data_IF_900517449496
#
_entry.id   IF_900517449496
#
_cell.length_a   1.000
_cell.length_b   1.000
_cell.length_c   1.000
_cell.angle_alpha   90.00
_cell.angle_beta   90.00
_cell.angle_gamma   90.00
#
_symmetry.space_group_name_H-M   'P 1'
#
loop_
_entity.id
_entity.type
_entity.pdbx_description
1 polymer ?
#
# COMPACT_ATOMS: atom_id res chain seq x y z
N UNK A 1 -19.46 -18.64 27.85
CA UNK A 1 -17.84 -19.55 27.59
C UNK A 1 -16.77 -18.75 27.10
N UNK A 2 -15.60 -18.52 27.59
CA UNK A 2 -15.06 -17.51 27.48
C UNK A 2 -13.98 -17.97 26.84
N UNK A 3 -13.67 -19.29 27.28
CA UNK A 3 -12.29 -19.90 26.52
C UNK A 3 -12.64 -19.84 24.37
N UNK A 4 -14.12 -19.85 24.18
CA UNK A 4 -13.82 -20.25 22.87
C UNK A 4 -13.74 -19.01 22.30
N UNK A 5 -14.03 -17.85 23.05
CA UNK A 5 -14.14 -16.30 22.33
C UNK A 5 -12.43 -16.01 21.93
N UNK A 6 -11.47 -16.07 23.10
CA UNK A 6 -10.03 -16.03 22.94
C UNK A 6 -9.67 -16.83 22.21
N UNK A 7 -10.19 -17.83 21.71
CA UNK A 7 -9.49 -19.01 20.72
C UNK A 7 -9.90 -18.79 19.04
N UNK A 8 -11.21 -18.12 19.41
CA UNK A 8 -11.60 -17.41 18.02
C UNK A 8 -10.76 -15.93 17.28
N UNK A 9 -10.60 -15.15 18.78
CA UNK A 9 -9.76 -14.09 18.35
C UNK A 9 -8.32 -14.68 17.84
N UNK A 10 -7.93 -15.38 18.60
CA UNK A 10 -6.12 -15.82 17.78
C UNK A 10 -6.19 -15.94 16.46
N UNK A 11 -7.29 -17.27 16.48
CA UNK A 11 -7.11 -17.73 14.58
C UNK A 11 -7.68 -16.80 14.13
N UNK A 12 -8.30 -15.57 14.62
CA UNK A 12 -8.57 -14.48 13.58
C UNK A 12 -7.42 -13.28 13.26
N UNK A 13 -6.78 -13.17 14.02
CA UNK A 13 -5.04 -12.63 14.40
C UNK A 13 -4.12 -13.67 13.43
N UNK A 14 -4.05 -14.18 13.59
CA UNK A 14 -3.14 -15.40 12.54
C UNK A 14 -3.62 -15.74 11.29
N UNK A 15 -5.37 -15.13 10.80
CA UNK A 15 -5.44 -15.39 9.85
C UNK A 15 -5.01 -13.87 9.46
N UNK A 16 -5.14 -13.02 9.66
CA UNK A 16 -5.33 -11.58 9.63
C UNK A 16 -3.60 -11.02 9.01
N UNK A 17 -2.43 -12.17 9.44
CA UNK A 17 -1.01 -11.91 9.90
C UNK A 17 -0.72 -12.37 8.65
N UNK A 18 -1.70 -13.51 8.37
CA UNK A 18 -1.19 -14.31 7.21
C UNK A 18 -1.38 -14.01 5.77
N UNK A 19 -2.82 -13.08 5.54
CA UNK A 19 -3.07 -12.67 4.43
C UNK A 19 -2.35 -11.72 4.48
N UNK A 20 -1.98 -10.25 5.22
CA UNK A 20 -0.95 -9.47 5.42
C UNK A 20 0.46 -9.62 4.50
N UNK A 21 0.73 -10.95 5.33
CA UNK A 21 2.25 -11.58 4.50
C UNK A 21 1.92 -12.29 2.89
N UNK A 22 0.85 -12.42 2.52
CA UNK A 22 0.87 -13.02 1.03
C UNK A 22 0.55 -11.43 0.02
N UNK A 23 0.26 -10.45 0.81
CA UNK A 23 -0.07 -8.88 0.47
C UNK A 23 1.38 -8.69 0.06
N UNK A 24 2.94 -8.58 0.78
CA UNK A 24 3.55 -8.28 0.83
C UNK A 24 4.33 -8.17 -0.64
N UNK A 25 4.37 -9.48 -1.36
CA UNK A 25 4.60 -9.36 -2.46
C UNK A 25 4.32 -8.49 -3.73
N UNK A 26 2.64 -8.21 -3.65
CA UNK A 26 1.64 -7.47 -4.42
C UNK A 26 2.56 -6.10 -4.24
N UNK A 27 2.66 -5.52 -2.75
CA UNK A 27 2.62 -4.44 -2.91
C UNK A 27 4.14 -3.96 -3.35
N UNK A 28 5.04 -5.27 -3.07
CA UNK A 28 6.85 -4.99 -3.58
C UNK A 28 6.47 -4.76 -5.21
N UNK A 29 6.23 -5.61 -6.09
CA UNK A 29 5.60 -5.64 -7.35
C UNK A 29 4.76 -4.52 -8.05
N UNK A 30 3.53 -3.84 -7.55
CA UNK A 30 3.44 -2.65 -7.66
C UNK A 30 4.32 -1.30 -7.43
N UNK A 31 4.74 -1.58 -6.12
CA UNK A 31 5.90 0.04 -5.50
C UNK A 31 7.22 -0.26 -6.71
N UNK A 32 7.85 -1.24 -7.17
CA UNK A 32 8.86 -1.33 -8.16
C UNK A 32 8.24 -1.08 -10.07
N UNK A 33 6.97 -1.75 -9.94
CA UNK A 33 6.56 -0.97 -11.70
C UNK A 33 6.34 0.79 -11.30
N UNK A 34 5.48 0.87 -10.20
CA UNK A 34 4.97 2.76 -10.09
C UNK A 34 7.02 3.25 -10.41
N UNK A 35 7.78 2.88 -9.16
CA UNK A 35 9.31 3.32 -9.47
C UNK A 35 9.63 3.73 -10.14
N UNK A 36 10.20 2.49 -11.07
CA UNK A 36 10.68 2.06 -12.62
C UNK A 36 9.75 3.33 -13.32
N UNK A 37 8.34 3.11 -13.41
CA UNK A 37 7.61 4.16 -14.57
C UNK A 37 7.63 5.58 -14.31
N UNK A 38 8.23 6.52 -13.49
CA UNK A 38 8.59 7.28 -13.16
C UNK A 38 9.73 7.76 -12.39
N UNK A 39 10.50 8.27 -12.51
CA UNK A 39 12.24 8.54 -11.72
C UNK A 39 11.90 9.49 -10.10
N UNK A 40 10.64 10.22 -10.64
CA UNK A 40 10.31 11.26 -9.26
C UNK A 40 9.10 10.92 -9.06
N UNK A 41 8.58 9.90 -8.64
CA UNK A 41 7.37 9.21 -7.85
C UNK A 41 8.32 8.38 -6.74
N UNK A 42 7.82 8.99 -5.42
CA UNK A 42 7.52 8.59 -4.04
C UNK A 42 6.55 7.87 -3.60
N UNK A 43 7.04 6.84 -2.89
CA UNK A 43 6.35 5.24 -2.44
C UNK A 43 6.09 5.73 -1.05
N UNK A 44 4.83 5.36 -0.47
CA UNK A 44 4.51 5.29 0.71
C UNK A 44 3.80 3.93 1.01
N UNK A 45 4.31 2.84 1.88
CA UNK A 45 3.80 1.97 2.10
C UNK A 45 3.48 1.86 3.40
N UNK A 46 1.79 1.38 3.74
CA UNK A 46 1.51 1.28 4.93
C UNK A 46 0.86 0.19 5.33
N UNK A 47 1.59 -1.15 6.08
CA UNK A 47 0.90 -2.11 6.40
C UNK A 47 0.79 -2.41 7.98
N UNK A 48 0.19 -3.32 8.44
CA UNK A 48 -0.07 -3.33 9.89
C UNK A 48 0.95 -4.03 10.95
N UNK A 49 1.28 -5.10 10.47
CA UNK A 49 2.35 -6.09 10.96
C UNK A 49 3.81 -5.64 10.79
N UNK A 50 4.87 -5.50 11.62
CA UNK A 50 6.16 -5.42 11.85
C UNK A 50 6.94 -6.21 10.67
N UNK A 51 6.33 -7.75 10.45
CA UNK A 51 7.40 -8.84 9.72
C UNK A 51 6.71 -8.41 8.47
N UNK A 52 5.78 -7.94 7.70
CA UNK A 52 5.58 -7.40 6.57
C UNK A 52 6.27 -6.03 6.36
N UNK A 53 6.72 -5.36 7.40
CA UNK A 53 7.34 -4.43 6.96
C UNK A 53 8.96 -4.64 6.73
N UNK A 54 9.44 -5.29 7.38
CA UNK A 54 11.01 -5.71 7.39
C UNK A 54 10.73 -6.94 5.89
N UNK A 55 10.29 -7.55 5.85
CA UNK A 55 10.06 -7.84 4.20
C UNK A 55 9.71 -7.43 3.03
N UNK A 56 9.27 -6.42 3.19
CA UNK A 56 8.95 -4.98 2.30
C UNK A 56 10.37 -4.10 1.89
N UNK A 57 11.19 -4.12 3.07
CA UNK A 57 12.26 -3.08 3.68
C UNK A 57 13.75 -3.97 2.43
N UNK A 58 13.59 -5.11 3.07
CA UNK A 58 14.49 -5.98 2.21
C UNK A 58 14.19 -6.35 0.52
N UNK A 59 13.20 -6.69 0.02
CA UNK A 59 12.66 -6.38 -1.30
C UNK A 59 12.52 -4.76 -1.80
N UNK A 60 12.55 -3.77 -1.60
CA UNK A 60 12.49 -2.17 -1.88
C UNK A 60 14.28 -1.84 -1.78
N UNK A 61 14.95 -2.57 -0.54
CA UNK A 61 16.74 -2.30 -0.56
C UNK A 61 17.01 -1.15 -1.50
N UNK A 62 17.15 -1.64 -2.69
CA UNK A 62 17.75 -0.19 -3.63
C UNK A 62 17.09 0.79 -3.96
N UNK A 63 15.90 1.30 -3.67
CA UNK A 63 15.45 2.37 -3.16
C UNK A 63 15.53 3.51 -1.73
N UNK A 64 16.35 2.86 -1.09
CA UNK A 64 16.95 3.08 0.51
C UNK A 64 15.69 3.40 0.77
N UNK A 65 14.83 2.57 1.98
CA UNK A 65 13.37 2.63 2.36
C UNK A 65 13.54 3.58 3.24
N UNK A 66 12.88 4.18 3.90
CA UNK A 66 12.85 4.73 5.62
C UNK A 66 11.84 3.90 6.05
N UNK A 67 11.77 3.86 7.38
CA UNK A 67 10.55 3.02 8.38
C UNK A 67 10.47 3.54 9.19
N UNK A 68 8.69 3.87 9.52
CA UNK A 68 8.02 4.84 10.56
C UNK A 68 7.00 3.22 11.42
N UNK A 69 7.83 3.10 12.32
CA UNK A 69 7.24 2.02 13.11
C UNK A 69 6.72 2.82 14.72
N UNK A 70 6.10 2.10 15.27
CA UNK A 70 5.97 2.28 17.03
C UNK A 70 7.62 2.05 17.76
N UNK A 71 8.22 1.89 17.05
CA UNK A 71 9.30 1.65 17.93
C UNK A 71 10.50 2.86 17.73
N UNK A 72 10.02 3.99 16.59
CA UNK A 72 10.95 5.16 16.29
C UNK A 72 10.28 6.04 17.18
N UNK A 73 11.18 7.26 18.12
CA UNK A 73 10.79 8.00 19.03
C UNK A 73 10.80 9.14 18.00
N UNK A 74 10.21 10.14 18.91
CA UNK A 74 9.10 11.06 18.18
C UNK A 74 10.18 12.05 17.40
N UNK A 75 11.26 12.31 18.14
CA UNK A 75 12.64 12.86 17.42
C UNK A 75 12.88 13.06 15.93
N UNK A 76 13.11 11.51 16.38
CA UNK A 76 13.79 10.58 14.79
C UNK A 76 12.89 10.11 13.80
N UNK A 77 11.39 10.43 14.13
CA UNK A 77 10.08 10.32 13.81
C UNK A 77 10.37 11.53 12.34
N UNK A 78 10.14 12.60 12.94
CA UNK A 78 10.81 14.07 12.04
C UNK A 78 11.97 14.08 11.55
N UNK A 79 12.85 12.97 11.54
CA UNK A 79 13.96 13.35 11.00
C UNK A 79 13.96 12.31 9.79
N UNK A 80 13.10 10.76 9.70
CA UNK A 80 12.74 10.24 8.69
C UNK A 80 11.73 10.68 7.50
N UNK A 81 10.71 11.72 8.41
CA UNK A 81 9.79 12.02 7.19
C UNK A 81 10.26 13.37 6.67
N UNK A 82 11.37 14.25 7.40
CA UNK A 82 12.43 15.14 6.25
C UNK A 82 13.10 14.62 5.65
N UNK A 83 13.82 13.22 5.63
CA UNK A 83 14.56 13.20 4.51
C UNK A 83 13.47 12.12 3.71
N UNK A 84 12.58 11.55 3.57
CA UNK A 84 11.19 11.35 2.76
C UNK A 84 10.73 12.65 1.85
N UNK A 85 10.82 13.56 2.73
CA UNK A 85 10.13 14.79 1.50
C UNK A 85 10.84 15.42 1.09
N UNK A 86 12.33 15.10 1.64
CA UNK A 86 13.56 16.33 0.64
C UNK A 86 12.92 16.17 -0.40
N UNK A 87 13.40 17.00 -1.67
CA UNK A 87 13.42 16.55 -3.68
C UNK A 87 14.63 16.18 -3.84
N UNK A 88 14.48 15.16 -3.46
CA UNK A 88 15.59 13.73 -3.78
C UNK A 88 15.47 12.73 -4.27
N UNK A 89 16.22 12.22 -5.15
CA UNK A 89 15.44 10.65 -5.33
C UNK A 89 16.41 9.50 -4.51
N UNK A 90 17.35 9.85 -3.44
CA UNK A 90 17.88 9.15 -2.55
C UNK A 90 16.62 8.10 -1.46
N UNK A 91 15.61 8.79 -1.06
CA UNK A 91 15.27 8.52 -0.03
C UNK A 91 13.49 8.38 -0.67
N UNK A 92 13.29 7.26 -2.11
CA UNK A 92 11.84 7.40 -2.44
C UNK A 92 10.85 6.42 -1.37
N UNK A 93 11.37 5.60 -0.86
CA UNK A 93 10.09 4.49 -0.42
C UNK A 93 10.00 5.08 0.80
N UNK A 94 9.24 5.14 1.49
CA UNK A 94 8.52 5.01 3.50
C UNK A 94 8.00 4.13 3.59
N UNK A 95 8.26 2.95 4.29
CA UNK A 95 7.45 2.23 5.10
C UNK A 95 7.00 2.09 6.32
N UNK A 96 5.77 1.82 6.65
CA UNK A 96 5.55 2.24 8.33
C UNK A 96 3.80 1.16 8.41
N UNK A 97 3.90 1.61 9.40
CA UNK A 97 2.81 1.03 10.25
C UNK A 97 1.57 1.95 9.97
N UNK A 98 0.17 1.59 9.75
CA UNK A 98 -1.25 2.36 9.50
C UNK A 98 -1.13 2.81 10.48
N UNK A 99 -1.30 2.68 11.81
CA UNK A 99 -1.49 3.37 13.87
C UNK A 99 -0.50 4.22 13.41
N UNK A 100 0.59 4.36 13.08
CA UNK A 100 1.19 5.22 13.20
C UNK A 100 1.42 6.37 11.98
N UNK A 101 1.35 6.24 10.98
CA UNK A 101 0.90 6.71 9.80
C UNK A 101 -0.41 7.61 9.60
N UNK A 102 -0.83 6.99 10.39
CA UNK A 102 -2.63 7.76 10.42
C UNK A 102 -2.37 9.21 11.46
N UNK A 103 -1.02 9.17 12.10
CA UNK A 103 -1.54 10.19 13.12
C UNK A 103 -0.10 11.39 13.17
N UNK A 104 -0.38 12.36 13.24
CA UNK A 104 0.21 13.52 12.95
C UNK A 104 1.27 13.96 12.24
N UNK A 105 1.15 13.04 10.86
CA UNK A 105 2.19 13.31 10.20
C UNK A 105 1.86 13.81 8.52
N UNK A 106 2.98 14.44 8.09
CA UNK A 106 2.54 15.14 6.46
C UNK A 106 3.28 14.50 5.43
N UNK A 107 2.59 13.58 4.50
CA UNK A 107 3.30 13.14 3.38
C UNK A 107 3.11 13.48 1.67
N UNK A 108 2.21 14.42 2.00
CA UNK A 108 1.84 15.18 0.29
C UNK A 108 3.05 15.95 0.19
N UNK A 109 3.59 16.34 -1.08
CA UNK A 109 4.36 16.82 -2.13
C UNK A 109 4.32 18.08 -1.64
N UNK A 110 5.19 18.59 -1.03
CA UNK A 110 5.41 20.21 -1.09
C UNK A 110 6.41 20.70 -1.92
N UNK A 111 7.01 20.26 -3.09
CA UNK A 111 7.86 20.81 -4.18
C UNK A 111 7.44 20.68 -5.26
N UNK A 112 6.48 20.05 -5.09
CA UNK A 112 5.55 19.74 -7.07
C UNK A 112 6.04 18.44 -7.92
N UNK A 113 7.45 18.12 -7.39
CA UNK A 113 8.11 17.78 -8.56
C UNK A 113 8.03 16.43 -8.47
N UNK A 114 7.20 15.92 -7.10
CA UNK A 114 7.92 14.56 -6.06
C UNK A 114 6.35 13.60 -6.11
N UNK A 115 5.35 13.36 -7.61
CA UNK A 115 4.32 12.50 -7.22
C UNK A 115 4.15 11.43 -6.44
N UNK A 116 2.85 11.11 -5.03
CA UNK A 116 2.83 10.56 -4.19
C UNK A 116 1.74 9.48 -4.43
N UNK A 117 2.04 8.05 -4.48
CA UNK A 117 1.40 6.70 -4.28
C UNK A 117 1.33 6.04 -3.21
N UNK A 118 0.57 6.24 -2.48
CA UNK A 118 0.22 5.27 -1.18
C UNK A 118 -0.40 3.80 -1.36
N UNK A 119 0.58 2.87 -1.03
CA UNK A 119 -0.38 1.36 -1.04
C UNK A 119 -0.56 1.34 0.46
N UNK A 120 -1.64 0.80 0.86
CA UNK A 120 -2.54 0.85 2.37
C UNK A 120 -3.03 -0.84 2.72
N UNK A 121 -2.48 -1.41 3.33
CA UNK A 121 -3.02 -2.65 3.94
C UNK A 121 -4.09 -2.22 5.11
N UNK A 122 -5.60 -2.12 4.51
CA UNK A 122 -6.86 -1.67 5.23
C UNK A 122 -6.73 -2.78 6.52
N UNK A 123 -7.31 -2.21 7.65
CA UNK A 123 -7.58 -2.79 9.17
C UNK A 123 -9.23 -2.32 9.63
N UNK A 124 -9.70 -2.46 10.30
CA UNK A 124 -10.80 -2.24 11.00
C UNK A 124 -10.93 -1.23 11.40
N UNK A 125 -10.02 -0.24 11.71
CA UNK A 125 -10.09 0.88 12.14
C UNK A 125 -10.13 1.93 11.09
N UNK A 126 -11.67 1.92 10.61
CA UNK A 126 -12.10 3.01 8.80
C UNK A 126 -11.74 4.49 9.60
N UNK A 127 -11.52 4.94 10.82
CA UNK A 127 -11.09 6.45 11.25
C UNK A 127 -9.56 6.89 10.92
N UNK A 128 -8.65 5.52 11.11
CA UNK A 128 -7.20 5.77 10.61
C UNK A 128 -6.75 5.85 9.30
N UNK A 129 -7.61 4.48 8.57
CA UNK A 129 -7.50 4.68 7.07
C UNK A 129 -7.95 5.61 6.27
N UNK A 130 -9.17 6.61 6.79
CA UNK A 130 -9.70 7.75 6.47
C UNK A 130 -8.78 9.17 6.44
N UNK A 131 -8.72 9.05 7.99
CA UNK A 131 -7.56 9.76 8.33
C UNK A 131 -5.90 9.88 7.19
N UNK A 132 -5.55 8.67 7.29
CA UNK A 132 -3.88 8.72 6.72
C UNK A 132 -4.74 9.15 4.92
N UNK A 133 -5.61 8.56 4.39
CA UNK A 133 -6.27 9.06 2.77
C UNK A 133 -5.67 10.59 2.65
N UNK A 134 -6.05 11.64 3.75
CA UNK A 134 -5.86 12.34 3.62
C UNK A 134 -4.31 13.40 4.45
N UNK A 135 -3.68 12.43 4.12
CA UNK A 135 -2.30 12.31 4.89
C UNK A 135 -1.41 13.00 3.57
N UNK A 136 -2.14 12.33 2.29
CA UNK A 136 -1.45 12.69 1.09
C UNK A 136 -1.90 13.80 -0.18
N UNK A 137 -2.80 14.55 0.51
CA UNK A 137 -3.77 15.36 -0.45
C UNK A 137 -3.92 16.42 0.79
N UNK A 138 -3.29 17.92 0.72
CA UNK A 138 -3.94 19.12 1.43
C UNK A 138 -3.79 20.36 0.37
N UNK A 139 -4.85 21.01 1.38
CA UNK A 139 -4.69 22.50 0.18
C UNK A 139 -3.25 23.40 -0.41
N UNK A 140 -2.37 22.96 0.58
CA UNK A 140 -0.73 23.32 -0.36
C UNK A 140 -0.23 22.37 -1.47
N UNK A 141 -0.77 20.86 -1.38
CA UNK A 141 -0.18 19.88 -2.23
C UNK A 141 0.35 20.27 -3.61
N UNK A 142 1.46 20.07 -4.42
CA UNK A 142 1.75 20.96 -5.48
C UNK A 142 2.06 19.82 -6.48
N UNK A 143 2.03 18.73 -6.48
CA UNK A 143 1.67 17.44 -7.30
C UNK A 143 0.44 16.16 -7.08
N UNK A 144 0.39 15.35 -8.01
CA UNK A 144 -0.64 14.45 -7.79
C UNK A 144 -0.52 13.34 -6.35
N UNK A 145 -1.83 13.28 -5.82
CA UNK A 145 -1.21 11.92 -5.22
C UNK A 145 -2.20 11.12 -5.44
N UNK A 146 -1.84 9.44 -5.13
CA UNK A 146 -3.03 8.49 -5.50
C UNK A 146 -2.43 7.78 -4.11
N UNK A 147 -4.18 7.24 -3.51
CA UNK A 147 -3.86 6.47 -2.65
C UNK A 147 -4.40 4.81 -3.08
N UNK A 148 -4.02 3.69 -2.57
CA UNK A 148 -4.41 2.61 -2.97
C UNK A 148 -4.63 1.65 -1.96
N UNK A 149 -6.04 1.21 -1.32
CA UNK A 149 -6.26 0.15 -0.25
C UNK A 149 -6.41 -1.34 -1.42
N UNK A 150 -5.56 -2.14 -0.51
CA UNK A 150 -4.97 -3.29 -0.82
C UNK A 150 -5.39 -4.54 -0.76
N UNK A 151 -6.92 -4.92 -1.24
CA UNK A 151 -7.27 -5.77 -0.98
C UNK A 151 -6.96 -7.71 -1.55
N UNK A 152 -7.15 -8.48 -0.69
CA UNK A 152 -7.03 -9.64 -0.96
C UNK A 152 -8.32 -10.43 -1.78
N UNK A 153 -8.80 -10.64 -2.68
CA UNK A 153 -9.74 -11.10 -3.46
C UNK A 153 -10.58 -12.07 -2.80
N UNK A 154 -9.56 -13.28 -2.68
CA UNK A 154 -10.41 -14.93 -2.13
C UNK A 154 -9.96 -14.69 -0.87
N UNK A 155 -9.39 -13.66 -0.01
CA UNK A 155 -9.30 -13.91 1.72
C UNK A 155 -10.62 -13.38 1.89
N UNK A 156 -11.90 -13.58 2.91
CA UNK A 156 -12.97 -12.98 3.33
C UNK A 156 -12.22 -11.92 4.53
N UNK A 157 -11.45 -10.90 3.63
CA UNK A 157 -11.73 -9.51 4.12
C UNK A 157 -12.75 -8.61 3.78
N UNK A 158 -13.91 -9.72 3.40
CA UNK A 158 -14.73 -9.06 3.15
C UNK A 158 -15.63 -8.36 4.61
N UNK A 159 -15.62 -9.19 5.47
CA UNK A 159 -16.33 -8.53 6.78
C UNK A 159 -15.38 -6.88 7.28
N UNK A 160 -14.22 -6.38 6.88
CA UNK A 160 -13.60 -5.29 7.00
C UNK A 160 -13.85 -4.49 5.87
N UNK A 161 -14.30 -5.04 4.78
CA UNK A 161 -14.85 -4.44 3.65
C UNK A 161 -16.39 -3.59 3.82
N UNK A 162 -17.20 -4.51 4.78
CA UNK A 162 -18.52 -4.58 4.50
C UNK A 162 -18.12 -3.65 6.23
N UNK A 163 -17.87 -3.87 7.25
CA UNK A 163 -17.19 -2.93 8.36
C UNK A 163 -17.32 -1.78 7.75
N UNK A 164 -16.05 -1.64 6.93
CA UNK A 164 -15.88 0.01 5.92
C UNK A 164 -17.27 0.49 5.10
N UNK A 165 -17.67 -0.32 4.40
CA UNK A 165 -18.91 -0.16 3.95
C UNK A 165 -19.79 0.50 4.66
N UNK A 166 -20.30 -0.18 5.99
CA UNK A 166 -21.42 0.40 6.40
C UNK A 166 -21.14 1.54 7.24
N UNK A 167 -19.95 1.28 7.95
CA UNK A 167 -19.53 2.54 8.27
C UNK A 167 -19.27 3.68 7.49
N UNK A 168 -18.78 3.88 6.05
CA UNK A 168 -18.80 4.46 5.17
C UNK A 168 -20.42 5.01 4.81
N UNK A 169 -21.07 4.30 4.53
CA UNK A 169 -22.46 4.81 4.90
C UNK A 169 -22.87 5.84 5.60
N UNK A 170 -22.77 5.15 7.13
CA UNK A 170 -23.34 6.10 8.00
C UNK A 170 -22.66 7.07 8.06
N UNK A 171 -21.47 7.69 8.04
CA UNK A 171 -20.12 8.42 7.83
C UNK A 171 -21.14 9.44 6.40
N UNK A 172 -21.25 8.93 5.32
CA UNK A 172 -22.30 9.55 4.74
C UNK A 172 -23.58 10.37 4.55
N UNK A 173 -24.65 9.52 5.42
CA UNK A 173 -25.50 9.98 5.98
C UNK A 173 -25.20 10.72 7.22
N UNK A 174 -24.64 11.32 7.94
CA UNK A 174 -24.09 11.78 9.56
C UNK A 174 -23.07 13.36 8.54
N UNK A 175 -22.74 13.38 7.37
CA UNK A 175 -21.84 14.26 6.83
C UNK A 175 -21.78 15.06 5.36
N UNK A 176 -23.62 14.98 5.52
CA UNK A 176 -24.03 15.32 4.19
C UNK A 176 -23.51 16.74 3.47
N UNK A 177 -22.93 17.58 4.14
CA UNK A 177 -21.44 18.58 3.31
C UNK A 177 -20.85 18.19 2.62
N UNK A 178 -20.26 16.88 3.16
CA UNK A 178 -18.89 16.43 2.40
C UNK A 178 -19.43 15.75 1.33
N UNK A 179 -20.66 15.22 1.43
CA UNK A 179 -21.14 14.35 -0.15
C UNK A 179 -21.59 15.49 -1.20
N UNK A 180 -22.26 16.15 -0.45
CA UNK A 180 -21.83 17.39 -1.02
C UNK A 180 -20.79 18.22 -1.88
N UNK A 181 -19.60 18.26 -1.00
CA UNK A 181 -18.21 18.28 -1.84
C UNK A 181 -17.91 17.68 -2.77
N UNK A 182 -18.40 16.20 -3.05
CA UNK A 182 -17.91 15.25 -3.41
C UNK A 182 -17.10 14.57 -3.10
N UNK A 183 -17.17 14.17 -2.17
CA UNK A 183 -15.79 13.82 -1.30
C UNK A 183 -16.39 11.86 -1.44
N UNK A 184 -15.58 10.85 -1.87
CA UNK A 184 -15.67 9.78 -2.04
C UNK A 184 -15.62 9.22 -0.64
N UNK A 185 -16.60 8.06 -0.48
CA UNK A 185 -16.17 7.31 1.40
C UNK A 185 -15.80 5.60 0.98
N UNK A 186 -15.58 5.43 1.78
CA UNK A 186 -15.05 4.08 1.88
C UNK A 186 -16.11 3.01 1.37
N UNK A 187 -15.60 2.16 0.30
CA UNK A 187 -16.77 1.27 -1.05
C UNK A 187 -17.45 2.17 -2.21
N UNK A 188 -17.31 3.45 -2.13
CA UNK A 188 -17.07 4.11 -3.66
C UNK A 188 -16.10 4.36 -4.38
N UNK A 189 -14.81 4.35 -4.06
CA UNK A 189 -13.50 3.84 -5.33
C UNK A 189 -13.77 3.22 -6.10
N UNK A 190 -13.05 3.47 -7.28
CA UNK A 190 -12.89 2.59 -8.53
C UNK A 190 -12.22 1.15 -7.90
N UNK A 191 -12.10 0.10 -8.54
CA UNK A 191 -11.66 -1.01 -8.06
C UNK A 191 -10.67 -1.72 -9.98
N UNK A 192 -9.43 -1.63 -9.20
CA UNK A 192 -9.27 -2.81 -10.68
C UNK A 192 -8.00 -3.84 -10.26
N UNK A 193 -7.99 -5.15 -10.50
CA UNK A 193 -7.15 -6.44 -10.00
C UNK A 193 -5.93 -6.31 -10.87
N UNK A 194 -4.98 -6.10 -9.71
CA UNK A 194 -3.24 -6.59 -10.70
C UNK A 194 -3.83 -7.84 -11.49
N UNK A 195 -2.45 -7.71 -12.18
CA UNK A 195 -2.48 -8.98 -13.08
C UNK A 195 -1.63 -9.30 -12.48
N UNK A 196 -1.70 -10.80 -13.04
CA UNK A 196 -1.00 -11.86 -12.37
C UNK A 196 0.55 -11.86 -13.06
N UNK A 197 0.96 -12.41 -11.94
CA UNK A 197 3.10 -12.68 -12.97
C UNK A 197 3.62 -13.08 -14.07
N UNK A 198 2.21 -14.11 -14.33
CA UNK A 198 2.57 -14.65 -15.37
C UNK A 198 1.90 -13.67 -16.67
N UNK A 199 0.71 -13.05 -16.19
CA UNK A 199 0.14 -12.00 -17.38
C UNK A 199 1.18 -10.78 -17.54
N UNK A 200 1.81 -10.57 -16.62
CA UNK A 200 2.26 -8.98 -16.48
C UNK A 200 3.65 -9.36 -17.35
N UNK A 201 4.38 -10.54 -17.37
CA UNK A 201 5.52 -11.27 -17.96
C UNK A 201 5.19 -11.23 -19.42
N UNK A 202 4.08 -11.76 -20.15
CA UNK A 202 3.70 -12.33 -21.15
C UNK A 202 3.37 -10.91 -22.16
N UNK A 203 2.70 -10.07 -21.30
CA UNK A 203 2.68 -8.63 -21.72
C UNK A 203 4.08 -7.80 -22.40
N UNK A 204 5.08 -8.33 -21.09
CA UNK A 204 6.12 -7.57 -21.53
C UNK A 204 7.40 -8.47 -22.76
N UNK A 205 6.49 -9.28 -23.17
CA UNK A 205 7.28 -9.95 -24.40
C UNK A 205 8.36 -11.02 -23.14
N UNK A 206 8.22 -11.60 -22.45
CA UNK A 206 9.43 -12.04 -21.71
C UNK A 206 8.60 -13.55 -21.52
N UNK A 207 7.90 -13.90 -22.30
CA UNK A 207 7.52 -14.94 -22.96
C UNK A 207 8.44 -16.04 -23.44
N UNK A 208 9.15 -16.64 -22.23
CA UNK A 208 10.22 -17.67 -22.54
C UNK A 208 11.90 -17.84 -21.26
N UNK A 209 11.42 -16.57 -20.09
CA UNK A 209 12.58 -16.40 -19.21
C UNK A 209 12.52 -17.93 -18.37
N UNK A 210 11.97 -19.11 -18.83
CA UNK A 210 12.57 -20.34 -18.26
C UNK A 210 13.09 -21.32 -18.60
N UNK A 211 13.61 -20.40 -19.98
CA UNK A 211 14.77 -21.04 -20.52
C UNK A 211 16.41 -20.93 -20.61
N UNK A 212 16.30 -19.54 -20.44
CA UNK A 212 17.35 -18.84 -20.69
C UNK A 212 18.51 -18.82 -19.63
N UNK A 213 19.40 -19.15 -18.96
CA UNK A 213 20.16 -19.12 -17.79
C UNK A 213 21.43 -17.65 -17.47
N UNK A 214 21.09 -16.67 -18.38
CA UNK A 214 21.77 -15.24 -18.10
C UNK A 214 20.48 -14.64 -18.60
N UNK A 215 19.30 -14.53 -18.77
CA UNK A 215 18.50 -13.79 -18.43
C UNK A 215 17.45 -14.07 -16.90
N UNK A 216 17.75 -15.66 -16.18
CA UNK A 216 17.54 -15.61 -15.37
C UNK A 216 18.68 -15.06 -14.14
N UNK A 217 20.33 -14.63 -14.69
CA UNK A 217 20.70 -13.89 -14.08
C UNK A 217 20.06 -12.47 -14.07
N UNK A 218 20.35 -12.20 -15.06
CA UNK A 218 19.49 -10.31 -15.37
C UNK A 218 18.16 -10.17 -14.19
N UNK A 219 17.51 -10.85 -14.69
CA UNK A 219 15.48 -11.18 -14.01
C UNK A 219 16.20 -11.31 -12.15
N UNK A 220 17.24 -12.17 -11.73
CA UNK A 220 17.99 -12.29 -10.75
C UNK A 220 18.43 -10.88 -9.90
N UNK A 221 18.90 -10.16 -10.90
CA UNK A 221 19.82 -8.55 -10.72
C UNK A 221 18.53 -7.56 -10.29
N UNK A 222 17.21 -7.84 -11.55
CA UNK A 222 16.73 -6.93 -11.60
C UNK A 222 15.32 -6.73 -11.01
N UNK A 223 14.91 -8.32 -10.07
CA UNK A 223 13.73 -8.41 -9.51
C UNK A 223 13.99 -8.85 -8.41
N UNK A 224 15.20 -9.44 -8.18
CA UNK A 224 15.72 -9.80 -6.26
C UNK A 224 15.49 -11.69 -6.17
N UNK A 225 16.65 -11.70 -6.12
CA UNK A 225 16.29 -13.40 -5.85
C UNK A 225 15.38 -13.98 -5.25
N UNK A 226 14.97 -13.35 -4.07
CA UNK A 226 13.44 -14.41 -3.52
C UNK A 226 12.62 -13.50 -4.28
N UNK A 227 12.00 -12.90 -5.16
CA UNK A 227 10.89 -12.86 -6.21
C UNK A 227 10.99 -13.90 -7.06
N UNK A 228 12.28 -14.20 -7.92
CA UNK A 228 11.84 -14.93 -8.85
C UNK A 228 11.88 -16.72 -7.98
N UNK A 229 12.54 -17.16 -6.79
CA UNK A 229 12.59 -18.51 -6.39
C UNK A 229 11.13 -18.61 -6.19
N UNK A 230 10.59 -17.86 -5.27
CA UNK A 230 9.40 -18.19 -5.18
C UNK A 230 7.44 -18.13 -5.94
N UNK A 231 8.39 -17.36 -6.98
CA UNK A 231 7.37 -17.17 -7.98
C UNK A 231 7.04 -17.74 -8.85
N UNK A 232 8.24 -18.90 -8.70
CA UNK A 232 7.97 -20.09 -9.95
C UNK A 232 7.77 -21.49 -9.40
N UNK A 233 7.17 -21.12 -8.45
CA UNK A 233 6.81 -22.79 -7.47
C UNK A 233 5.44 -23.09 -7.59
N UNK A 234 5.57 -23.96 -8.62
CA UNK A 234 4.09 -24.65 -9.16
C UNK A 234 3.00 -24.80 -8.00
N UNK A 235 2.68 -24.27 -7.74
CA UNK A 235 1.21 -23.90 -6.38
C UNK A 235 1.78 -22.61 -5.77
N UNK A 236 2.27 -21.58 -6.17
CA UNK A 236 2.40 -20.41 -5.56
C UNK A 236 1.44 -19.30 -6.43
N UNK A 237 -0.12 -19.70 -5.51
CA UNK A 237 -1.37 -19.33 -5.19
C UNK A 237 -1.12 -17.99 -5.00
N UNK A 238 -1.18 -16.88 -5.37
CA UNK A 238 -0.94 -15.61 -4.51
C UNK A 238 -2.15 -14.61 -5.71
N UNK A 239 -3.45 -14.85 -4.67
CA UNK A 239 -4.41 -13.96 -4.55
C UNK A 239 -4.91 -12.79 -5.89
N UNK A 240 -6.16 -13.34 -6.53
CA UNK A 240 -6.03 -11.97 -7.64
C UNK A 240 -6.46 -10.90 -6.22
N UNK A 241 -5.72 -9.12 -6.16
CA UNK A 241 -6.58 -8.29 -5.42
C UNK A 241 -6.50 -7.01 -6.26
N UNK A 242 -7.87 -6.53 -5.54
CA UNK A 242 -8.35 -5.53 -5.77
C UNK A 242 -7.77 -4.58 -5.44
N UNK A 243 -7.59 -3.74 -5.78
CA UNK A 243 -6.96 -2.13 -5.54
C UNK A 243 -8.02 -1.33 -5.60
N UNK A 244 -8.60 -0.25 -4.09
CA UNK A 244 -9.98 1.05 -4.44
C UNK A 244 -8.90 2.04 -4.40
N UNK A 245 -9.02 2.98 -5.83
CA UNK A 245 -8.13 4.32 -5.73
C UNK A 245 -8.99 5.47 -5.08
N UNK A 246 -8.74 5.85 -4.44
CA UNK A 246 -8.95 7.41 -3.40
C UNK A 246 -8.79 8.85 -4.89
N UNK A 247 -10.25 8.76 -5.75
CA UNK A 247 -9.62 9.77 -6.45
C UNK A 247 -9.43 11.35 -5.72
N UNK A 248 -8.91 11.88 -6.67
CA UNK A 248 -8.55 13.80 -6.45
C UNK A 248 -10.05 14.36 -6.96
N UNK A 249 -10.50 14.75 -5.42
CA UNK A 249 -11.59 15.61 -5.42
C UNK A 249 -11.46 16.39 -4.87
N UNK A 250 -11.36 17.41 -5.63
CA UNK A 250 -11.31 19.28 -5.27
C UNK A 250 -9.88 19.88 -6.42
N UNK A 251 -10.67 20.03 -7.74
CA UNK A 251 -10.42 21.05 -8.63
C UNK A 251 -11.24 21.79 -9.42
N UNK A 252 -12.47 21.93 -8.74
CA UNK A 252 -13.73 22.33 -9.54
C UNK A 252 -14.55 23.29 -8.67
N UNK A 253 -14.23 24.12 -7.42
CA UNK A 253 -14.95 25.17 -7.06
C UNK A 253 -14.26 26.59 -6.34
N UNK A 254 -13.41 27.30 -6.98
CA UNK A 254 -13.21 28.40 -6.29
C UNK A 254 -12.53 28.94 -7.93
#
# INVERSE_FOLDING_TARGET
DMGRGIESLRAMCAALVKIESAKVQTFARVALKALKSNPQKKLVICVNYNDSLHRLRDLLSCYSPLVLNGTVQKEERKHVIDKFQAPSDEHRVLLGNVAVCSTGIDLDDKFGGWPRLALISPNYHTLNLYQLGHRFQRMDTKSSATVHMVFAQHAHELPILDALSRKGGVMRETTPEQVAAGILFPGSFPSWVEEDLETSLKRAGLEGLKRNAEERKWARQVVGAAVLEWGLRPGGVLYKMAMQRFAESARSTL
#
